data_IF_057480594159
#
_entry.id   IF_057480594159
#
_cell.length_a   1.000
_cell.length_b   1.000
_cell.length_c   1.000
_cell.angle_alpha   90.00
_cell.angle_beta   90.00
_cell.angle_gamma   90.00
#
_symmetry.space_group_name_H-M   'P 1'
#
loop_
_entity.id
_entity.type
_entity.pdbx_description
1 polymer ?
#
# COMPACT_ATOMS: atom_id res chain seq x y z
N UNK A 1 -19.96 -9.04 -6.11
CA UNK A 1 -18.69 -8.36 -6.34
C UNK A 1 -17.85 -9.76 -5.42
N UNK A 2 -17.16 -10.32 -5.25
CA UNK A 2 -16.60 -11.04 -4.66
C UNK A 2 -15.16 -10.26 -3.28
N UNK A 3 -14.69 -11.24 -2.54
CA UNK A 3 -14.19 -10.29 -1.49
C UNK A 3 -12.68 -9.66 -2.04
N UNK A 4 -12.08 -10.53 -2.93
CA UNK A 4 -10.83 -9.98 -3.77
C UNK A 4 -11.01 -8.38 -4.55
N UNK A 5 -12.72 -8.17 -5.00
CA UNK A 5 -12.56 -6.72 -5.56
C UNK A 5 -13.26 -5.78 -4.37
N UNK A 6 -13.74 -6.40 -3.42
CA UNK A 6 -14.27 -5.90 -2.48
C UNK A 6 -13.07 -5.38 -1.89
N UNK A 7 -12.05 -5.74 -1.37
CA UNK A 7 -10.63 -5.13 -0.61
C UNK A 7 -9.81 -4.33 -1.64
N UNK A 8 -9.99 -4.95 -3.00
CA UNK A 8 -9.02 -4.19 -3.44
C UNK A 8 -9.58 -2.62 -3.69
N UNK A 9 -10.74 -2.72 -3.93
CA UNK A 9 -11.33 -0.98 -4.11
C UNK A 9 -11.71 -0.63 -3.06
N UNK A 10 -11.95 -1.04 -1.79
CA UNK A 10 -11.25 -0.13 -0.84
C UNK A 10 -10.66 0.18 -0.44
N UNK A 11 -9.25 -0.81 -0.49
CA UNK A 11 -7.99 -0.28 -0.83
C UNK A 11 -7.31 1.11 -1.18
N UNK A 12 -8.25 1.23 -2.59
CA UNK A 12 -7.78 2.03 -3.89
C UNK A 12 -8.64 3.22 -3.23
N UNK A 13 -9.93 3.36 -2.71
CA UNK A 13 -10.81 4.55 -2.26
C UNK A 13 -10.13 4.63 -1.17
N UNK A 14 -9.40 4.38 -0.09
CA UNK A 14 -8.97 4.74 1.35
C UNK A 14 -7.31 5.54 0.89
N UNK A 15 -7.29 4.63 -0.10
CA UNK A 15 -6.05 5.78 -0.87
C UNK A 15 -5.98 6.84 -1.64
N UNK A 16 -7.14 7.14 -2.44
CA UNK A 16 -7.50 8.08 -3.15
C UNK A 16 -8.33 9.28 -2.42
N UNK A 17 -8.46 9.00 -1.31
CA UNK A 17 -9.32 9.85 -0.07
C UNK A 17 -7.67 10.64 0.39
N UNK A 18 -6.76 10.16 0.73
CA UNK A 18 -5.73 10.74 1.12
C UNK A 18 -5.16 11.87 0.20
N UNK A 19 -5.10 12.94 0.97
CA UNK A 19 -5.32 14.50 -0.25
C UNK A 19 -3.13 14.68 -0.66
N UNK A 20 -2.39 14.23 -0.15
CA UNK A 20 -1.68 14.33 -0.73
C UNK A 20 -1.17 12.96 -1.81
N UNK A 21 -1.85 11.64 -1.80
CA UNK A 21 -1.55 10.96 -3.03
C UNK A 21 -2.49 11.27 -3.88
N UNK A 22 -1.55 11.36 -5.49
CA UNK A 22 -1.59 11.71 -6.62
C UNK A 22 -2.39 10.85 -7.79
N UNK A 23 -1.85 9.69 -7.55
CA UNK A 23 -1.80 8.48 -8.01
C UNK A 23 -1.99 7.00 -7.27
N UNK A 24 -3.05 6.01 -7.75
CA UNK A 24 -3.17 4.69 -7.21
C UNK A 24 -2.83 3.92 -8.21
N UNK A 25 -1.74 2.70 -8.08
CA UNK A 25 -1.59 1.66 -9.36
C UNK A 25 -2.17 0.24 -8.16
N UNK A 26 -1.85 -0.85 -9.62
CA UNK A 26 -1.92 -1.81 -9.05
C UNK A 26 -1.37 -3.02 -10.03
N UNK A 27 -0.82 -4.05 -9.12
CA UNK A 27 -0.40 -5.10 -9.05
C UNK A 27 0.88 -5.14 -8.97
N UNK A 28 1.97 -6.37 -9.66
CA UNK A 28 3.45 -6.69 -9.32
C UNK A 28 4.10 -5.13 -9.19
N UNK A 29 4.97 -5.20 -7.74
CA UNK A 29 6.02 -4.15 -8.29
C UNK A 29 6.90 -4.27 -9.05
N UNK A 30 7.11 -4.97 -9.77
CA UNK A 30 8.37 -5.05 -10.89
C UNK A 30 7.38 -4.25 -11.97
N UNK A 31 5.93 -4.15 -12.35
CA UNK A 31 5.11 -3.90 -13.18
C UNK A 31 5.27 -2.08 -13.28
N UNK A 32 5.43 -1.61 -12.26
CA UNK A 32 5.51 -0.53 -11.78
C UNK A 32 5.63 0.51 -13.08
N UNK A 33 4.43 1.03 -13.82
CA UNK A 33 5.59 1.94 -14.88
C UNK A 33 5.76 3.44 -14.31
N UNK A 34 6.97 3.95 -14.09
CA UNK A 34 8.09 5.22 -13.95
C UNK A 34 8.15 5.90 -14.61
N UNK A 35 7.34 6.12 -15.96
CA UNK A 35 7.46 7.29 -17.01
C UNK A 35 6.84 7.91 -16.69
N UNK A 36 6.18 7.87 -15.71
CA UNK A 36 5.07 9.30 -15.28
C UNK A 36 5.31 9.85 -14.13
N UNK A 37 6.42 10.81 -14.30
CA UNK A 37 6.87 11.46 -13.24
C UNK A 37 5.73 12.46 -12.37
N UNK A 38 5.06 12.62 -12.54
CA UNK A 38 4.11 13.52 -12.20
C UNK A 38 2.97 13.60 -11.48
N UNK A 39 3.31 12.21 -11.05
CA UNK A 39 2.05 11.21 -10.51
C UNK A 39 2.65 11.00 -8.83
N UNK A 40 3.40 11.82 -8.67
CA UNK A 40 4.25 10.87 -7.14
C UNK A 40 3.03 12.18 -6.20
N UNK A 41 2.86 12.13 -4.66
CA UNK A 41 3.39 10.83 -4.20
C UNK A 41 2.36 9.57 -4.98
N UNK A 42 2.56 8.28 -4.62
CA UNK A 42 2.01 7.38 -5.92
C UNK A 42 2.12 6.04 -4.51
N UNK A 43 0.97 5.28 -4.48
CA UNK A 43 0.06 4.47 -3.59
C UNK A 43 0.23 3.37 -4.47
N UNK A 44 0.97 1.73 -4.27
CA UNK A 44 0.79 1.15 -5.61
C UNK A 44 0.39 -0.49 -4.13
N UNK A 45 -0.93 -0.95 -4.78
CA UNK A 45 -1.60 -1.80 -4.36
C UNK A 45 -1.14 -3.15 -4.95
N UNK A 46 -0.50 -4.02 -4.12
CA UNK A 46 -0.25 -5.48 -4.59
C UNK A 46 -0.70 -6.31 -3.68
N UNK A 47 -2.09 -7.28 -4.43
CA UNK A 47 -2.42 -8.52 -3.27
C UNK A 47 -1.56 -9.84 -4.39
N UNK A 48 -0.76 -10.33 -3.15
CA UNK A 48 0.27 -10.67 -3.88
C UNK A 48 -0.07 -12.57 -3.74
N UNK A 49 -1.22 -13.13 -2.59
CA UNK A 49 -1.58 -14.19 -3.01
C UNK A 49 -3.02 -14.52 -2.22
N UNK A 50 -3.70 -15.57 -2.30
CA UNK A 50 -4.63 -16.26 -1.62
C UNK A 50 -4.83 -17.44 -0.89
N UNK A 51 -5.59 -17.32 0.03
CA UNK A 51 -5.59 -18.78 0.78
C UNK A 51 -6.95 -18.97 1.20
N UNK A 52 -7.15 -20.49 1.93
CA UNK A 52 -8.05 -20.68 2.72
C UNK A 52 -7.57 -20.96 4.24
N UNK A 53 -8.06 -20.45 5.19
CA UNK A 53 -8.50 -20.88 6.18
C UNK A 53 -9.53 -21.82 7.17
N UNK A 54 -9.32 -23.17 7.10
CA UNK A 54 -10.56 -24.19 7.68
C UNK A 54 -11.87 -23.79 6.83
N UNK A 55 -11.38 -23.46 4.97
CA UNK A 55 -12.43 -23.50 4.38
C UNK A 55 -13.61 -22.69 4.88
N UNK A 56 -13.82 -21.70 5.56
CA UNK A 56 -14.81 -20.91 6.34
C UNK A 56 -13.98 -19.36 6.17
N UNK A 57 -13.05 -19.45 5.67
CA UNK A 57 -12.23 -17.46 6.29
C UNK A 57 -11.14 -18.13 4.70
N UNK A 58 -11.43 -16.71 4.07
CA UNK A 58 -10.56 -16.77 2.87
C UNK A 58 -9.23 -15.57 3.32
N UNK A 59 -8.01 -15.81 2.88
CA UNK A 59 -6.43 -14.89 3.77
C UNK A 59 -5.79 -14.49 2.55
N UNK A 60 -6.22 -13.26 2.23
CA UNK A 60 -5.32 -12.66 1.34
C UNK A 60 -4.17 -11.86 2.41
N UNK A 61 -3.10 -11.91 1.37
CA UNK A 61 -1.73 -11.11 1.46
C UNK A 61 -1.02 -10.11 0.85
N UNK A 62 -1.35 -9.23 1.31
CA UNK A 62 -0.85 -7.69 0.55
C UNK A 62 0.32 -7.08 0.65
N UNK A 63 0.63 -6.26 -0.28
CA UNK A 63 1.37 -5.25 -0.22
C UNK A 63 1.20 -3.89 -0.67
N UNK A 64 1.34 -2.74 0.18
CA UNK A 64 0.35 -1.21 -0.13
C UNK A 64 2.05 -0.63 0.25
N UNK A 65 2.61 -0.51 -1.21
CA UNK A 65 3.83 0.74 -1.05
C UNK A 65 3.28 2.21 -1.55
N UNK A 66 3.95 3.11 -0.72
CA UNK A 66 4.13 4.74 -1.12
C UNK A 66 5.17 5.25 -1.66
N UNK A 67 5.49 5.73 -2.71
CA UNK A 67 6.54 6.48 -3.00
C UNK A 67 6.93 7.70 -3.31
N UNK A 68 7.67 8.63 -3.23
CA UNK A 68 7.67 9.72 -4.09
C UNK A 68 9.55 9.84 -4.59
N UNK A 69 9.38 10.52 -5.17
CA UNK A 69 10.71 10.54 -6.41
C UNK A 69 12.00 11.74 -5.06
N UNK A 70 12.85 10.85 -5.58
CA UNK A 70 13.90 11.77 -4.86
C UNK A 70 14.55 12.81 -6.04
N UNK A 71 14.40 13.77 -5.39
CA UNK A 71 15.16 15.04 -6.09
C UNK A 71 16.52 15.81 -5.41
N UNK A 72 17.42 14.77 -6.66
CA UNK A 72 19.19 14.81 -6.34
C UNK A 72 19.15 16.27 -6.55
N UNK A 73 19.77 16.76 -5.47
CA UNK A 73 20.52 18.40 -5.41
C UNK A 73 21.92 18.11 -5.14
N UNK A 74 22.49 19.08 -5.61
CA UNK A 74 24.44 18.69 -6.06
C UNK A 74 24.58 19.79 -5.21
N UNK A 75 23.80 20.53 -4.41
CA UNK A 75 24.13 21.88 -3.54
C UNK A 75 25.04 21.11 -2.45
N UNK A 76 26.01 21.88 -2.03
CA UNK A 76 27.10 21.56 -0.75
C UNK A 76 26.34 21.69 0.33
N UNK A 77 26.55 20.74 1.44
CA UNK A 77 25.62 20.47 2.30
C UNK A 77 26.46 21.36 3.59
N UNK A 78 26.13 22.00 4.74
CA UNK A 78 26.37 22.89 5.49
C UNK A 78 26.40 22.27 6.79
N UNK A 79 26.00 21.31 6.95
CA UNK A 79 25.86 20.31 8.22
C UNK A 79 26.32 18.84 8.36
N UNK A 80 26.60 18.72 9.68
CA UNK A 80 27.09 17.10 9.91
C UNK A 80 26.74 16.41 8.95
N UNK A 81 25.21 16.10 9.33
CA UNK A 81 24.28 15.31 9.03
C UNK A 81 23.84 15.20 7.83
N UNK A 82 23.76 14.26 7.00
CA UNK A 82 23.77 14.17 5.39
C UNK A 82 22.48 13.41 5.37
N UNK A 83 21.03 13.79 4.87
CA UNK A 83 19.82 13.87 4.72
C UNK A 83 19.90 12.72 3.64
N UNK A 84 21.00 12.90 2.38
CA UNK A 84 20.42 12.15 0.79
C UNK A 84 19.44 12.84 -0.04
N UNK A 85 19.63 14.32 -0.25
CA UNK A 85 18.96 15.03 -0.87
C UNK A 85 17.36 15.22 -0.06
N UNK A 86 16.56 14.76 -0.36
CA UNK A 86 14.83 15.25 0.16
C UNK A 86 14.92 13.92 0.39
N UNK A 87 15.62 12.73 0.86
CA UNK A 87 14.76 11.57 1.15
C UNK A 87 14.54 11.22 2.48
N UNK A 88 15.01 11.86 3.52
CA UNK A 88 14.09 12.04 4.79
C UNK A 88 12.73 12.55 4.54
N UNK A 89 12.57 13.65 4.02
CA UNK A 89 11.05 14.07 3.71
C UNK A 89 10.27 13.14 2.87
N UNK A 90 11.03 12.42 1.71
CA UNK A 90 10.12 11.38 1.03
C UNK A 90 9.52 10.36 2.14
N UNK A 91 10.41 9.36 2.78
CA UNK A 91 10.15 8.78 4.05
C UNK A 91 9.14 9.20 4.99
N UNK A 92 9.49 10.20 5.50
CA UNK A 92 8.15 11.13 6.05
C UNK A 92 6.91 11.09 5.54
N UNK A 93 6.82 11.40 4.64
CA UNK A 93 5.61 11.77 3.65
C UNK A 93 5.35 10.38 3.39
N UNK A 94 5.34 9.63 2.99
CA UNK A 94 5.01 7.96 2.72
C UNK A 94 4.94 7.87 3.73
N UNK A 95 5.73 7.41 4.83
CA UNK A 95 5.74 6.89 6.28
C UNK A 95 4.12 7.25 6.69
N UNK A 96 3.85 8.68 6.72
CA UNK A 96 2.41 9.15 7.33
C UNK A 96 1.45 9.32 6.63
N UNK A 97 1.20 8.95 4.87
CA UNK A 97 -0.10 8.18 4.07
C UNK A 97 -0.30 6.46 4.31
N UNK A 98 0.61 6.05 4.63
CA UNK A 98 0.38 4.69 4.90
C UNK A 98 0.04 4.74 6.15
N UNK A 99 0.47 5.19 7.29
CA UNK A 99 0.25 5.43 8.21
C UNK A 99 -1.70 6.02 9.03
N UNK A 100 -1.80 6.90 7.85
CA UNK A 100 -3.18 7.16 8.17
C UNK A 100 -3.95 5.83 7.23
N UNK A 101 -3.90 5.20 6.16
CA UNK A 101 -4.62 4.39 6.02
C UNK A 101 -4.81 2.84 6.52
N UNK A 102 -3.13 2.75 7.23
CA UNK A 102 -3.28 1.50 7.87
C UNK A 102 -4.51 1.59 9.19
N UNK A 103 -4.42 3.25 10.32
CA UNK A 103 -5.08 3.25 11.35
C UNK A 103 -6.88 3.49 10.68
N UNK A 104 -6.93 3.59 9.97
CA UNK A 104 -8.23 4.03 9.06
C UNK A 104 -8.79 2.23 8.28
N UNK A 105 -7.91 1.35 8.07
CA UNK A 105 -7.93 -0.16 7.53
C UNK A 105 -8.20 -0.62 8.90
N UNK A 106 -7.69 -0.39 9.80
CA UNK A 106 -7.92 -1.14 11.15
C UNK A 106 -9.20 -1.02 11.92
N UNK A 107 -9.61 -0.10 11.94
CA UNK A 107 -10.85 0.49 12.48
C UNK A 107 -11.95 -0.37 11.32
N UNK A 108 -11.98 -0.07 10.04
CA UNK A 108 -13.03 -0.74 9.44
C UNK A 108 -12.87 -2.08 9.15
N UNK A 109 -11.13 -2.49 9.45
CA UNK A 109 -11.42 -4.12 9.16
C UNK A 109 -12.39 -4.61 10.70
N UNK A 110 -12.06 -3.75 11.81
CA UNK A 110 -13.02 -4.55 13.18
C UNK A 110 -14.38 -4.34 12.93
N UNK A 111 -14.80 -3.58 12.67
CA UNK A 111 -16.26 -2.95 12.43
C UNK A 111 -16.87 -4.32 11.40
N UNK A 112 -16.06 -4.72 10.57
CA UNK A 112 -16.86 -5.53 9.44
C UNK A 112 -16.22 -7.11 9.68
N UNK A 113 -15.89 -7.57 10.91
CA UNK A 113 -15.17 -8.69 11.26
C UNK A 113 -14.01 -9.56 10.35
N UNK A 114 -13.03 -8.35 9.42
CA UNK A 114 -12.41 -8.76 9.21
C UNK A 114 -11.16 -8.61 9.84
N UNK A 115 -10.18 -9.48 10.08
CA UNK A 115 -9.12 -9.93 11.04
C UNK A 115 -7.82 -9.66 10.10
N UNK A 116 -7.44 -8.62 10.58
CA UNK A 116 -5.49 -8.12 10.27
C UNK A 116 -5.02 -8.52 11.02
N UNK A 117 -3.50 -8.86 10.56
CA UNK A 117 -2.46 -9.48 10.99
C UNK A 117 -1.91 -8.67 12.19
N UNK A 118 -1.35 -9.43 13.70
CA UNK A 118 -1.17 -8.91 14.55
C UNK A 118 0.01 -7.57 14.59
N UNK A 119 0.94 -8.02 13.83
CA UNK A 119 2.42 -7.50 13.26
C UNK A 119 2.49 -6.91 11.91
N UNK A 120 1.91 -6.10 11.16
CA UNK A 120 2.26 -5.67 9.95
C UNK A 120 3.42 -5.16 10.19
N UNK A 121 4.19 -5.55 9.14
CA UNK A 121 5.67 -4.85 8.78
C UNK A 121 5.84 -3.62 7.79
N UNK A 122 6.86 -3.09 7.88
CA UNK A 122 6.95 -1.80 7.07
C UNK A 122 8.07 -1.83 6.64
N UNK A 123 8.65 -2.09 5.52
CA UNK A 123 10.22 -2.44 4.96
C UNK A 123 10.55 -0.62 4.02
N UNK A 124 11.70 -0.20 4.10
CA UNK A 124 11.52 1.06 4.03
C UNK A 124 12.36 0.73 2.26
N UNK A 125 12.33 1.43 1.72
CA UNK A 125 12.66 1.88 0.32
C UNK A 125 13.05 3.03 0.20
N UNK A 126 14.52 2.79 -0.81
CA UNK A 126 15.60 3.62 -1.39
C UNK A 126 15.91 3.92 -2.58
N UNK A 127 16.10 4.79 -3.20
CA UNK A 127 16.72 4.44 -4.24
C UNK A 127 16.31 3.14 -5.33
N UNK A 128 14.40 2.92 -5.38
CA UNK A 128 14.01 2.25 -6.20
C UNK A 128 13.80 2.03 -7.29
N UNK A 129 14.36 1.43 -8.29
CA UNK A 129 13.51 1.54 -9.66
C UNK A 129 15.02 2.62 -9.95
N UNK A 130 14.70 3.23 -11.39
CA UNK A 130 15.96 4.01 -12.31
C UNK A 130 15.45 5.14 -11.75
N UNK A 131 14.19 5.60 -11.64
CA UNK A 131 13.65 7.04 -11.21
C UNK A 131 13.74 7.63 -9.75
N UNK A 132 14.46 6.39 -8.78
CA UNK A 132 14.95 7.23 -7.95
C UNK A 132 13.98 7.49 -6.96
N UNK A 133 12.67 6.38 -6.69
CA UNK A 133 12.03 6.33 -5.59
C UNK A 133 12.32 6.36 -4.04
N UNK A 134 11.84 6.67 -2.80
CA UNK A 134 11.86 6.35 -1.86
C UNK A 134 10.27 6.67 -1.46
N UNK A 135 10.19 5.45 -0.02
CA UNK A 135 9.16 5.24 0.38
C UNK A 135 9.23 3.86 1.30
N UNK A 136 8.03 3.64 1.77
CA UNK A 136 7.62 2.45 2.44
C UNK A 136 6.78 1.45 1.85
N UNK A 137 6.67 0.31 2.12
CA UNK A 137 6.12 -1.08 1.45
C UNK A 137 5.49 -1.36 2.72
N UNK A 138 4.22 -1.56 3.28
CA UNK A 138 3.61 -1.98 4.27
C UNK A 138 2.93 -3.32 3.63
N UNK A 139 3.28 -4.58 4.82
CA UNK A 139 3.17 -6.20 4.43
C UNK A 139 2.16 -6.40 5.38
N UNK A 140 1.35 -6.94 5.23
CA UNK A 140 0.51 -7.50 5.62
C UNK A 140 -0.84 -8.81 5.62
N UNK A 141 -1.30 -9.32 6.19
CA UNK A 141 -2.53 -10.29 6.03
C UNK A 141 -3.85 -9.94 6.53
N UNK A 142 -4.97 -10.22 5.74
CA UNK A 142 -6.55 -10.21 5.79
C UNK A 142 -7.06 -11.23 6.11
N UNK A 143 -7.72 -11.68 6.64
CA UNK A 143 -8.72 -12.91 7.01
C UNK A 143 -10.08 -12.42 7.26
N UNK A 144 -11.16 -12.75 6.03
CA UNK A 144 -12.47 -12.57 5.59
C UNK A 144 -13.49 -13.65 5.79
N UNK A 145 -14.24 -13.54 6.28
CA UNK A 145 -15.16 -14.48 5.78
C UNK A 145 -15.75 -15.01 4.40
N UNK A 146 -15.44 -16.53 4.58
CA UNK A 146 -15.85 -16.81 2.87
C UNK A 146 -17.10 -16.68 2.73
N UNK A 147 -17.84 -15.61 2.45
CA UNK A 147 -19.26 -15.92 1.57
C UNK A 147 -19.74 -16.81 0.71
N UNK A 148 -20.36 -18.27 0.72
CA UNK A 148 -20.63 -19.05 -0.10
C UNK A 148 -21.70 -17.99 -0.86
N UNK A 149 -21.84 -17.89 -1.95
CA UNK A 149 -22.57 -17.39 -2.84
C UNK A 149 -23.36 -18.49 -2.94
N UNK A 150 -24.31 -18.88 -3.23
CA UNK A 150 -25.16 -19.49 -3.16
C UNK A 150 -25.71 -20.21 -4.35
N UNK A 151 -25.07 -21.72 -4.83
CA UNK A 151 -25.22 -22.11 -6.28
C UNK A 151 -26.54 -22.30 -6.93
N UNK A 152 -27.75 -21.60 -5.61
CA UNK A 152 -28.96 -22.20 -6.10
C UNK A 152 -29.99 -20.58 -6.08
N UNK A 153 -29.17 -19.96 -6.01
CA UNK A 153 -29.78 -18.45 -6.45
C UNK A 153 -30.01 -18.35 -7.87
N UNK A 154 -31.50 -17.85 -8.32
CA UNK A 154 -31.66 -17.98 -9.97
C UNK A 154 -30.90 -16.18 -10.22
N UNK A 155 -30.48 -16.38 -11.03
CA UNK A 155 -30.16 -15.08 -11.51
C UNK A 155 -31.12 -13.86 -11.69
#
# INVERSE_FOLDING_TARGET
MNQYTQLLYYIKSLAEADALVNTVTKGDFDLLDLDKANIFPLVHINIVSAGFTNGQTLKFSLQIGCFDIRDINKEVRTDKFWEQDNEVDNHNETLAILNRMWLKMYTDFELNNITASENPTLDIQSFVKSNTLDGWILNFDVEMPNVTISLCEPD
#
